data_IF_027087219768
#
_entry.id   IF_027087219768
#
_cell.length_a   1.000
_cell.length_b   1.000
_cell.length_c   1.000
_cell.angle_alpha   90.00
_cell.angle_beta   90.00
_cell.angle_gamma   90.00
#
_symmetry.space_group_name_H-M   'P 1'
#
loop_
_entity.id
_entity.type
_entity.pdbx_description
1 polymer ?
#
# COMPACT_ATOMS: atom_id res chain seq x y z
N UNK A 1 -75.48 25.28 12.94
CA UNK A 1 -74.64 24.67 12.52
C UNK A 1 -72.87 24.81 11.94
N UNK A 2 -72.54 24.94 12.54
CA UNK A 2 -71.09 24.94 11.90
C UNK A 2 -70.33 24.05 12.20
N UNK A 3 -69.98 23.51 10.91
CA UNK A 3 -69.06 22.29 10.18
C UNK A 3 -68.00 22.82 10.05
N UNK A 4 -66.80 22.66 10.74
CA UNK A 4 -65.36 22.73 11.10
C UNK A 4 -64.51 22.12 9.99
N UNK A 5 -64.48 22.45 9.07
CA UNK A 5 -63.28 21.22 8.20
C UNK A 5 -61.69 21.44 8.81
N UNK A 6 -61.76 20.66 9.20
CA UNK A 6 -60.38 20.47 9.58
C UNK A 6 -59.12 19.75 8.73
N UNK A 7 -58.75 20.74 7.88
CA UNK A 7 -57.56 20.80 6.97
C UNK A 7 -56.44 20.05 7.86
N UNK A 8 -56.07 18.77 7.63
CA UNK A 8 -54.65 18.32 7.92
C UNK A 8 -53.99 18.27 7.10
N UNK A 9 -52.45 19.17 7.16
CA UNK A 9 -51.61 19.11 6.52
C UNK A 9 -50.84 17.99 6.96
N UNK A 10 -50.62 17.13 5.53
CA UNK A 10 -49.38 16.43 5.85
C UNK A 10 -48.34 17.03 5.50
N UNK A 11 -47.15 17.14 6.35
CA UNK A 11 -45.77 17.78 6.44
C UNK A 11 -44.61 16.80 6.00
N UNK A 12 -44.43 16.43 4.61
CA UNK A 12 -43.37 15.40 3.81
C UNK A 12 -42.28 15.97 4.27
N UNK A 13 -41.36 15.40 5.36
CA UNK A 13 -39.92 16.11 5.94
C UNK A 13 -39.45 14.70 4.80
N UNK A 14 -39.19 15.41 3.56
CA UNK A 14 -37.65 15.00 2.96
C UNK A 14 -36.37 15.16 3.49
N UNK A 15 -36.49 13.82 3.85
CA UNK A 15 -34.80 13.31 4.84
C UNK A 15 -33.74 13.58 3.17
N UNK A 16 -33.23 14.44 2.91
CA UNK A 16 -31.99 14.59 1.73
C UNK A 16 -31.43 13.80 2.62
N UNK A 17 -30.50 12.35 2.34
CA UNK A 17 -30.25 11.75 2.17
C UNK A 17 -28.89 12.39 1.72
N UNK A 18 -27.65 13.16 1.66
CA UNK A 18 -26.72 13.14 0.84
C UNK A 18 -25.50 12.14 0.88
N UNK A 19 -25.67 11.89 -0.10
CA UNK A 19 -24.64 10.70 -0.22
C UNK A 19 -23.29 10.98 -0.13
N UNK A 20 -22.51 10.84 1.14
CA UNK A 20 -21.53 11.45 1.16
C UNK A 20 -20.67 11.01 -0.26
N UNK A 21 -20.10 11.50 -1.13
CA UNK A 21 -19.43 11.37 -2.25
C UNK A 21 -17.88 10.57 -1.98
N UNK A 22 -17.58 9.81 -2.18
CA UNK A 22 -16.27 8.82 -2.28
C UNK A 22 -15.07 9.85 -1.96
N UNK A 23 -14.87 9.61 -0.94
CA UNK A 23 -13.28 10.92 -0.40
C UNK A 23 -11.80 9.80 -0.75
N UNK A 24 -11.00 10.59 -1.29
CA UNK A 24 -9.48 9.92 -1.83
C UNK A 24 -8.44 10.95 -0.58
N UNK A 25 -7.94 10.10 -0.25
CA UNK A 25 -6.60 10.56 0.58
C UNK A 25 -5.00 10.19 -0.31
N UNK A 26 -4.22 10.95 -0.99
CA UNK A 26 -3.08 10.45 -1.48
C UNK A 26 -3.31 11.03 -2.93
N UNK A 27 -2.16 11.05 -3.43
CA UNK A 27 -1.99 11.42 -5.06
C UNK A 27 -2.14 10.46 -5.58
N UNK A 28 -2.79 10.77 -7.17
CA UNK A 28 -3.35 9.46 -8.41
C UNK A 28 -1.93 9.86 -9.25
N UNK A 29 -0.37 9.62 -8.33
CA UNK A 29 0.85 9.30 -8.84
C UNK A 29 0.68 7.88 -9.28
N UNK A 30 1.87 7.34 -10.20
CA UNK A 30 2.62 6.37 -10.72
C UNK A 30 3.21 6.36 -8.80
N UNK A 31 3.29 4.68 -8.57
CA UNK A 31 3.65 4.34 -7.10
C UNK A 31 3.36 5.17 -6.10
N UNK A 32 1.95 5.37 -5.92
CA UNK A 32 1.72 5.99 -5.10
C UNK A 32 0.57 5.20 -4.15
N UNK A 33 -0.13 4.91 -3.01
CA UNK A 33 -0.98 4.14 -2.58
C UNK A 33 -2.62 5.71 -2.25
N UNK A 34 -3.51 5.10 -2.58
CA UNK A 34 -4.47 6.21 -1.42
C UNK A 34 -5.41 5.36 -1.02
N UNK A 35 -5.65 6.01 0.00
CA UNK A 35 -6.40 5.89 1.20
C UNK A 35 -8.27 6.39 0.52
N UNK A 36 -9.35 5.59 0.67
CA UNK A 36 -10.15 6.17 0.35
C UNK A 36 -11.40 6.04 1.39
N UNK A 37 -12.32 6.54 1.43
CA UNK A 37 -13.45 7.07 2.24
C UNK A 37 -14.50 6.88 1.74
N UNK A 38 -15.76 6.00 2.15
CA UNK A 38 -17.34 5.85 1.74
C UNK A 38 -18.04 5.56 2.54
N UNK A 39 -19.50 5.42 2.66
CA UNK A 39 -20.31 4.98 3.72
C UNK A 39 -19.70 3.44 3.69
N UNK A 40 -20.39 3.05 5.08
CA UNK A 40 -20.05 1.65 5.70
C UNK A 40 -21.19 0.91 4.98
N UNK A 41 -20.99 -0.21 4.66
CA UNK A 41 -21.73 -1.24 3.70
C UNK A 41 -21.37 -0.73 2.62
N UNK A 42 -20.73 0.03 1.73
CA UNK A 42 -20.54 0.15 0.42
C UNK A 42 -19.95 -0.78 -0.29
N UNK A 43 -20.01 -1.22 -1.57
CA UNK A 43 -19.02 -2.05 -1.85
C UNK A 43 -18.17 -1.02 -3.60
N UNK A 44 -16.62 -1.64 -3.30
CA UNK A 44 -15.80 -0.78 -4.03
C UNK A 44 -15.28 -2.23 -4.49
N UNK A 45 -15.35 -1.50 -5.98
CA UNK A 45 -14.36 -1.99 -7.44
C UNK A 45 -13.46 -0.83 -7.71
N UNK A 46 -12.07 -1.53 -7.67
CA UNK A 46 -11.01 -0.63 -8.80
C UNK A 46 -10.90 -1.50 -9.87
N UNK A 47 -10.94 -0.86 -11.08
CA UNK A 47 -10.55 -1.17 -12.14
C UNK A 47 -11.15 -2.83 -12.43
N UNK A 48 -12.38 -3.13 -11.89
CA UNK A 48 -13.11 -4.28 -12.16
C UNK A 48 -13.08 -5.41 -11.39
N UNK A 49 -12.17 -5.27 -9.98
CA UNK A 49 -11.77 -5.90 -8.77
C UNK A 49 -12.37 -5.41 -7.95
N UNK A 50 -13.01 -6.06 -7.03
CA UNK A 50 -13.58 -5.81 -5.64
C UNK A 50 -12.09 -5.59 -4.57
N UNK A 51 -12.84 -4.37 -4.01
CA UNK A 51 -11.55 -4.27 -3.26
C UNK A 51 -12.04 -4.47 -1.46
N UNK A 52 -11.16 -5.15 -0.34
CA UNK A 52 -12.14 -4.80 0.72
C UNK A 52 -11.98 -3.58 1.39
N UNK A 53 -13.36 -3.27 1.86
CA UNK A 53 -13.51 -2.08 2.31
C UNK A 53 -14.15 -2.23 4.55
N UNK A 54 -13.59 -1.39 5.14
CA UNK A 54 -13.78 -1.62 6.54
C UNK A 54 -15.16 -1.39 6.94
N UNK A 55 -15.46 -1.81 8.16
CA UNK A 55 -16.62 -1.74 8.92
C UNK A 55 -17.01 -0.25 9.23
N UNK A 56 -15.96 0.76 8.90
CA UNK A 56 -16.29 2.61 8.92
C UNK A 56 -15.93 3.24 7.89
N UNK A 57 -15.98 2.38 6.37
CA UNK A 57 -16.07 2.84 5.12
C UNK A 57 -14.44 2.81 4.60
N UNK A 58 -13.39 2.34 4.99
CA UNK A 58 -12.21 2.88 4.97
C UNK A 58 -11.99 1.89 3.82
N UNK A 59 -11.29 2.16 2.60
CA UNK A 59 -10.51 1.09 1.93
C UNK A 59 -9.08 1.65 1.35
N UNK A 60 -8.18 0.81 0.60
CA UNK A 60 -6.91 1.47 0.41
C UNK A 60 -6.46 0.46 -1.09
N UNK A 61 -5.94 0.97 -1.82
CA UNK A 61 -5.35 0.39 -3.14
C UNK A 61 -3.64 1.35 -3.60
N UNK A 62 -3.60 0.74 -4.56
CA UNK A 62 -2.19 1.07 -4.76
C UNK A 62 -2.14 1.27 -6.51
N UNK A 63 -1.14 2.71 -6.78
CA UNK A 63 -0.99 2.74 -8.21
C UNK A 63 0.78 2.13 -8.57
N UNK A 64 0.17 1.12 -9.36
CA UNK A 64 1.39 0.57 -10.03
C UNK A 64 2.25 1.89 -10.52
N UNK A 65 3.81 1.29 -10.27
CA UNK A 65 4.98 2.17 -10.84
C UNK A 65 4.44 2.70 -12.40
N UNK A 66 4.26 1.81 -13.01
CA UNK A 66 4.28 1.74 -14.97
C UNK A 66 2.82 2.12 -14.77
N UNK A 67 1.74 2.36 -14.23
CA UNK A 67 0.47 2.62 -14.93
C UNK A 67 0.31 3.56 -15.68
N UNK A 68 -0.02 3.20 -16.59
CA UNK A 68 -0.44 3.68 -18.14
C UNK A 68 -2.27 4.48 -18.02
N UNK A 69 -2.90 3.85 -17.28
CA UNK A 69 -4.52 4.23 -17.80
C UNK A 69 -4.98 4.18 -16.70
N UNK A 70 -5.93 5.64 -16.58
CA UNK A 70 -6.48 5.90 -15.48
C UNK A 70 -7.29 5.04 -14.33
N UNK A 71 -7.75 4.92 -13.18
CA UNK A 71 -7.79 4.57 -12.23
C UNK A 71 -9.65 4.37 -12.84
N UNK A 72 -10.39 4.06 -12.45
CA UNK A 72 -11.90 3.83 -12.47
C UNK A 72 -12.27 3.07 -10.89
N UNK A 73 -12.53 3.89 -10.50
CA UNK A 73 -13.52 3.80 -9.24
C UNK A 73 -14.90 2.87 -8.94
N UNK A 74 -15.70 2.35 -8.57
CA UNK A 74 -17.25 2.09 -8.63
C UNK A 74 -17.05 2.13 -7.18
N UNK A 75 -18.44 2.78 -6.75
CA UNK A 75 -18.88 2.85 -5.61
C UNK A 75 -20.27 2.18 -5.96
N UNK A 76 -21.06 1.18 -4.87
CA UNK A 76 -22.55 0.39 -4.88
C UNK A 76 -22.72 0.98 -3.71
N UNK A 77 -24.13 1.45 -3.27
CA UNK A 77 -24.67 1.73 -1.87
C UNK A 77 -25.86 0.94 -2.04
N UNK A 78 -26.30 0.05 -1.78
CA UNK A 78 -27.50 -0.80 -2.16
C UNK A 78 -28.01 -0.99 -3.62
N UNK A 79 -29.00 -0.21 -4.42
CA UNK A 79 -29.09 -0.19 -5.74
C UNK A 79 -28.61 1.01 -6.35
N UNK A 80 -27.82 2.11 -6.08
CA UNK A 80 -27.41 3.01 -6.39
C UNK A 80 -25.48 2.89 -6.58
N UNK A 81 -25.40 3.27 -7.95
CA UNK A 81 -24.16 2.48 -8.50
C UNK A 81 -23.43 4.17 -9.19
N UNK A 82 -22.39 4.21 -8.61
CA UNK A 82 -21.59 5.71 -8.70
C UNK A 82 -20.20 5.47 -9.37
N UNK A 83 -19.60 6.14 -10.30
CA UNK A 83 -18.27 6.09 -11.43
C UNK A 83 -17.77 6.34 -11.22
N UNK A 84 -16.39 6.79 -10.91
CA UNK A 84 -15.43 7.63 -10.39
C UNK A 84 -14.34 7.35 -11.42
N UNK A 85 -13.71 8.54 -12.81
CA UNK A 85 -12.28 8.02 -12.98
C UNK A 85 -11.66 9.08 -12.59
N UNK A 86 -10.12 8.62 -12.36
CA UNK A 86 -9.24 9.54 -11.72
C UNK A 86 -7.93 9.43 -12.87
N UNK A 87 -7.83 10.47 -13.16
CA UNK A 87 -6.15 10.18 -14.15
C UNK A 87 -5.36 10.07 -13.22
N UNK A 88 -4.12 9.60 -13.80
CA UNK A 88 -3.32 9.06 -13.22
C UNK A 88 -2.14 9.83 -14.20
N UNK A 89 -1.14 10.41 -12.72
CA UNK A 89 0.02 11.15 -13.37
C UNK A 89 1.06 10.44 -13.17
N UNK A 90 1.85 10.76 -14.74
CA UNK A 90 3.32 9.92 -14.72
C UNK A 90 4.55 10.42 -13.30
N UNK A 91 5.16 9.25 -13.27
CA UNK A 91 6.00 10.25 -12.37
C UNK A 91 7.31 9.94 -12.89
N UNK A 92 8.50 10.51 -13.11
CA UNK A 92 9.70 10.13 -13.28
C UNK A 92 10.63 9.32 -11.94
N UNK A 93 11.05 8.88 -13.00
CA UNK A 93 12.16 7.47 -12.16
C UNK A 93 13.48 7.82 -12.33
N UNK A 94 14.05 8.20 -11.45
CA UNK A 94 15.83 8.26 -11.67
C UNK A 94 16.65 6.50 -12.34
N UNK A 95 16.95 6.55 -13.23
CA UNK A 95 18.69 5.72 -12.81
C UNK A 95 19.08 5.28 -11.69
N UNK A 96 20.12 4.25 -11.65
CA UNK A 96 20.76 4.11 -10.55
C UNK A 96 21.85 3.24 -11.27
N UNK A 97 22.82 3.57 -11.51
CA UNK A 97 24.62 2.87 -11.95
C UNK A 97 25.03 2.26 -10.89
N UNK A 98 25.74 1.21 -10.33
CA UNK A 98 26.34 0.45 -9.47
C UNK A 98 27.59 0.03 -10.26
N UNK A 99 28.24 0.47 -9.96
CA UNK A 99 29.45 -0.48 -10.65
C UNK A 99 30.91 -0.80 -10.09
N UNK A 100 31.45 -1.84 -10.11
CA UNK A 100 32.06 -2.13 -9.02
C UNK A 100 31.95 -3.23 -8.15
N UNK A 101 30.49 -3.36 -8.12
CA UNK A 101 29.72 -5.04 -7.38
C UNK A 101 31.14 -6.71 -7.58
N UNK A 102 30.95 -7.51 -6.83
CA UNK A 102 31.09 -8.49 -6.98
C UNK A 102 30.32 -9.20 -7.67
N UNK A 103 30.91 -10.13 -8.46
CA UNK A 103 29.61 -10.84 -9.74
C UNK A 103 28.96 -11.57 -9.01
N UNK A 104 29.30 -12.39 -7.69
CA UNK A 104 28.07 -13.03 -6.79
C UNK A 104 26.97 -12.11 -6.23
N UNK A 105 27.42 -10.99 -5.94
CA UNK A 105 26.28 -10.26 -5.41
C UNK A 105 25.13 -9.01 -6.94
N UNK A 106 25.75 -9.68 -8.04
CA UNK A 106 24.77 -9.05 -9.40
C UNK A 106 23.91 -10.36 -9.81
N UNK A 107 24.59 -11.91 -9.85
CA UNK A 107 24.19 -12.77 -10.21
C UNK A 107 24.91 -13.65 -9.06
N UNK A 108 23.42 -14.20 -8.05
CA UNK A 108 24.20 -15.36 -7.33
C UNK A 108 24.69 -16.65 -8.07
N UNK A 109 25.68 -17.55 -7.23
CA UNK A 109 25.64 -18.51 -7.93
C UNK A 109 24.71 -19.61 -7.58
N UNK A 110 24.81 -20.75 -8.60
CA UNK A 110 23.71 -21.91 -8.52
C UNK A 110 22.86 -22.48 -7.42
N UNK A 111 24.62 -22.87 -6.69
CA UNK A 111 24.05 -23.64 -5.58
C UNK A 111 23.01 -22.56 -3.86
N UNK A 112 22.78 -21.48 -4.59
CA UNK A 112 21.47 -20.62 -3.67
C UNK A 112 20.68 -20.44 -4.44
N UNK A 113 20.34 -20.61 -5.44
CA UNK A 113 18.98 -20.90 -6.15
C UNK A 113 17.97 -21.18 -5.27
N UNK A 114 18.23 -22.31 -5.13
CA UNK A 114 17.10 -22.94 -4.02
C UNK A 114 16.62 -22.56 -2.69
N UNK A 115 17.96 -21.51 -1.83
CA UNK A 115 17.69 -21.41 -0.89
C UNK A 115 16.84 -20.03 -1.21
N UNK A 116 17.03 -19.06 -2.09
CA UNK A 116 16.75 -17.74 -2.88
C UNK A 116 14.96 -18.46 -3.22
N UNK A 117 14.51 -19.21 -3.56
CA UNK A 117 13.21 -19.84 -4.34
C UNK A 117 12.16 -19.91 -2.90
N UNK A 118 13.13 -20.38 -1.79
CA UNK A 118 12.61 -20.76 -0.87
C UNK A 118 11.98 -19.98 -0.10
N UNK A 119 13.04 -18.63 -0.07
CA UNK A 119 12.69 -17.14 1.19
C UNK A 119 12.06 -16.31 0.50
N UNK A 120 12.05 -16.35 -1.26
CA UNK A 120 11.14 -15.78 -2.00
C UNK A 120 9.56 -16.33 -1.88
N UNK A 121 9.90 -17.47 -1.11
CA UNK A 121 8.17 -17.73 -1.19
C UNK A 121 7.70 -17.77 0.49
N UNK A 122 8.58 -17.45 0.95
CA UNK A 122 8.09 -16.77 2.70
C UNK A 122 8.06 -15.95 2.28
N UNK A 123 8.64 -14.64 1.79
CA UNK A 123 8.38 -13.44 1.99
C UNK A 123 6.83 -12.80 0.99
N UNK A 124 7.05 -14.11 -0.31
CA UNK A 124 5.28 -13.86 -0.58
C UNK A 124 4.40 -14.13 0.23
N UNK A 125 4.49 -15.35 0.87
CA UNK A 125 3.00 -15.60 2.07
C UNK A 125 2.76 -14.76 2.99
N UNK A 126 4.03 -13.99 3.41
CA UNK A 126 3.73 -13.07 4.97
C UNK A 126 3.58 -12.15 3.97
N UNK A 127 3.24 -11.27 2.86
CA UNK A 127 2.79 -10.33 2.17
C UNK A 127 1.84 -10.53 1.47
N UNK A 128 0.98 -11.58 1.00
CA UNK A 128 -0.11 -11.77 0.84
C UNK A 128 -1.08 -12.02 1.84
N UNK A 129 -1.27 -11.68 3.08
CA UNK A 129 -2.19 -11.89 4.22
C UNK A 129 -2.75 -10.44 3.78
N UNK A 130 -4.46 -10.38 3.75
CA UNK A 130 -5.30 -9.64 3.23
C UNK A 130 -6.00 -9.65 4.99
N UNK A 131 -5.79 -9.38 5.92
CA UNK A 131 -6.20 -9.15 7.04
C UNK A 131 -7.24 -8.58 7.62
N UNK A 132 -7.88 -8.66 8.40
CA UNK A 132 -9.06 -7.12 8.67
C UNK A 132 -8.73 -6.12 9.50
N UNK A 133 -7.45 -5.80 10.02
CA UNK A 133 -6.62 -5.36 10.73
C UNK A 133 -7.00 -3.79 10.76
N UNK A 134 -7.20 -2.70 11.52
CA UNK A 134 -7.29 -1.40 11.02
C UNK A 134 -6.36 -0.35 10.75
N UNK A 135 -5.01 -0.60 11.13
CA UNK A 135 -4.02 -0.08 11.00
C UNK A 135 -3.78 0.69 9.70
N UNK A 136 -4.13 -0.32 8.36
CA UNK A 136 -4.06 0.47 7.47
C UNK A 136 -4.21 1.94 6.86
N UNK A 137 -5.26 2.33 7.75
CA UNK A 137 -5.50 3.48 7.53
C UNK A 137 -4.66 4.37 8.58
N UNK A 138 -3.95 4.48 9.68
CA UNK A 138 -3.64 4.98 10.31
C UNK A 138 -2.24 5.53 9.48
N UNK A 139 -1.35 6.95 10.22
CA UNK A 139 -0.42 7.48 9.86
C UNK A 139 0.98 6.59 10.29
N UNK A 140 1.72 6.24 8.94
CA UNK A 140 2.52 6.23 9.00
C UNK A 140 3.67 6.65 9.54
N UNK A 141 4.35 6.81 10.29
CA UNK A 141 6.10 7.23 10.74
C UNK A 141 7.29 6.64 10.26
N UNK A 142 8.28 7.97 10.06
CA UNK A 142 9.49 7.48 8.97
C UNK A 142 10.03 6.18 10.05
N UNK A 143 10.62 5.12 10.15
CA UNK A 143 11.25 3.99 10.50
C UNK A 143 12.31 4.33 11.55
N UNK A 144 13.62 5.89 11.10
CA UNK A 144 14.78 5.85 11.38
C UNK A 144 14.58 7.57 11.81
N UNK A 145 15.17 7.70 12.70
CA UNK A 145 15.30 9.48 13.06
C UNK A 145 16.83 9.64 12.48
N UNK A 146 16.93 10.62 11.43
CA UNK A 146 17.92 11.57 11.53
C UNK A 146 18.68 10.80 10.37
N UNK A 147 17.54 10.19 8.99
CA UNK A 147 18.52 8.82 8.02
C UNK A 147 18.78 9.90 7.04
N UNK A 148 19.56 9.39 6.43
CA UNK A 148 20.20 10.04 5.16
C UNK A 148 18.98 9.30 4.23
N UNK A 149 18.02 9.69 3.09
CA UNK A 149 17.55 8.91 2.24
C UNK A 149 18.75 8.31 0.83
N UNK A 150 19.25 7.27 0.56
CA UNK A 150 20.20 7.00 -0.44
C UNK A 150 19.84 6.64 -1.95
N UNK A 151 17.86 5.85 -1.49
CA UNK A 151 17.27 5.27 -2.36
C UNK A 151 15.77 5.59 -2.61
N UNK A 152 15.70 5.62 -3.62
CA UNK A 152 13.94 6.10 -3.89
C UNK A 152 13.41 4.80 -4.57
N UNK A 153 11.98 5.09 -4.06
CA UNK A 153 11.25 3.51 -4.75
C UNK A 153 10.87 4.49 -6.47
N UNK A 154 11.04 3.06 -6.97
CA UNK A 154 11.45 3.21 -8.52
C UNK A 154 12.31 3.46 -9.57
N UNK A 155 13.32 3.65 -9.08
CA UNK A 155 14.57 4.00 -9.30
C UNK A 155 15.18 2.56 -10.00
N UNK A 156 15.27 2.90 -11.19
CA UNK A 156 15.92 1.84 -11.73
C UNK A 156 17.38 1.23 -11.66
N UNK A 157 17.62 0.30 -11.36
CA UNK A 157 18.69 -0.52 -11.11
C UNK A 157 19.75 -0.87 -12.42
N UNK A 158 20.79 -0.57 -12.64
CA UNK A 158 21.52 -1.27 -13.24
C UNK A 158 22.97 -1.35 -12.55
N UNK A 159 23.22 -2.65 -12.50
CA UNK A 159 24.60 -3.11 -11.41
C UNK A 159 25.55 -3.64 -12.35
N UNK A 160 27.05 -3.13 -12.55
CA UNK A 160 28.15 -3.80 -13.60
C UNK A 160 27.30 -3.88 -14.80
N UNK A 161 26.83 -3.17 -15.06
CA UNK A 161 26.02 -2.57 -16.31
C UNK A 161 24.79 -3.51 -16.78
N UNK A 162 24.68 -4.71 -15.74
CA UNK A 162 23.82 -5.77 -16.18
C UNK A 162 22.18 -5.02 -14.99
N UNK A 163 20.87 -4.23 -16.12
CA UNK A 163 19.78 -4.05 -16.04
C UNK A 163 19.01 -5.17 -14.75
N UNK A 164 18.54 -4.83 -13.78
CA UNK A 164 17.83 -5.50 -12.38
C UNK A 164 16.35 -4.74 -12.16
N UNK A 165 15.69 -5.20 -11.36
CA UNK A 165 14.40 -5.00 -10.55
C UNK A 165 14.24 -3.73 -10.46
N UNK A 166 13.66 -2.41 -10.52
CA UNK A 166 13.22 -1.17 -9.82
C UNK A 166 13.28 -1.23 -8.79
N UNK A 167 13.99 -0.11 -7.81
CA UNK A 167 13.91 -0.20 -5.97
C UNK A 167 12.57 -0.04 -5.91
N UNK A 168 11.84 -1.23 -5.33
CA UNK A 168 10.32 -0.89 -4.34
C UNK A 168 10.65 -0.48 -3.30
N UNK A 169 11.38 0.44 -2.57
CA UNK A 169 11.29 0.54 -1.51
C UNK A 169 12.10 2.01 -1.27
N UNK A 170 12.45 2.02 0.11
CA UNK A 170 13.32 3.45 0.46
C UNK A 170 14.56 2.82 1.10
N UNK A 171 15.39 3.71 0.95
CA UNK A 171 17.15 3.24 1.18
C UNK A 171 17.25 4.10 2.52
N UNK A 172 17.42 4.28 3.74
CA UNK A 172 18.05 4.80 4.86
C UNK A 172 18.97 4.95 5.16
N UNK A 173 19.90 5.60 4.87
CA UNK A 173 21.56 5.35 5.43
C UNK A 173 21.80 6.03 6.88
N UNK A 174 21.96 5.03 7.67
CA UNK A 174 22.14 5.01 9.27
C UNK A 174 23.29 4.65 9.78
N UNK A 175 23.78 4.70 10.56
CA UNK A 175 24.95 3.50 11.27
C UNK A 175 24.69 2.75 11.78
N UNK A 176 25.17 1.41 11.53
CA UNK A 176 24.51 0.49 12.42
C UNK A 176 24.91 0.36 14.12
N UNK A 177 23.58 -0.17 14.13
CA UNK A 177 23.09 -0.65 15.65
C UNK A 177 22.04 0.86 15.89
N UNK A 178 21.77 1.62 15.25
CA UNK A 178 20.87 2.63 14.92
C UNK A 178 19.20 1.82 15.01
N UNK A 179 18.30 2.28 15.82
CA UNK A 179 17.13 1.96 16.10
C UNK A 179 16.56 2.41 14.76
N UNK A 180 15.89 1.14 14.39
CA UNK A 180 14.38 1.16 13.59
C UNK A 180 12.91 0.82 14.38
N UNK A 181 12.33 1.59 14.04
CA UNK A 181 10.74 1.41 14.71
C UNK A 181 10.00 0.64 13.55
N UNK A 182 8.98 0.13 14.28
CA UNK A 182 7.95 0.28 13.20
C UNK A 182 6.99 1.21 12.41
N UNK A 183 7.08 1.45 11.32
CA UNK A 183 6.24 2.60 10.89
C UNK A 183 4.81 2.57 11.39
N UNK A 184 3.72 1.84 11.68
CA UNK A 184 2.46 1.79 12.11
C UNK A 184 2.50 0.70 12.96
N UNK A 185 1.55 0.05 13.86
CA UNK A 185 0.99 -0.27 14.69
C UNK A 185 0.31 -1.95 13.54
N UNK A 186 1.35 -3.27 14.03
CA UNK A 186 0.75 -4.42 12.99
C UNK A 186 1.27 -5.32 13.81
N UNK A 187 0.85 -7.12 12.97
CA UNK A 187 1.34 -8.48 13.48
C UNK A 187 2.33 -8.38 12.73
N UNK A 188 3.73 -9.12 12.96
CA UNK A 188 4.62 -9.66 12.35
C UNK A 188 3.73 -10.94 11.91
N UNK A 189 4.31 -10.55 10.51
CA UNK A 189 3.52 -11.73 9.51
C UNK A 189 5.17 -13.11 8.97
N UNK A 190 6.46 -12.11 9.24
CA UNK A 190 7.79 -12.51 9.31
C UNK A 190 8.62 -12.04 9.87
N UNK A 191 9.63 -13.19 10.46
CA UNK A 191 10.99 -12.93 11.43
C UNK A 191 12.13 -13.41 11.19
N UNK A 192 13.02 -12.96 10.25
CA UNK A 192 14.10 -13.79 9.78
C UNK A 192 15.55 -13.27 9.80
N UNK A 193 16.01 -13.91 10.76
CA UNK A 193 17.55 -12.88 10.75
C UNK A 193 18.37 -13.01 9.57
N UNK A 194 18.30 -13.95 8.74
CA UNK A 194 19.59 -14.22 7.50
C UNK A 194 18.70 -14.72 6.05
N UNK A 195 18.08 -13.70 5.54
CA UNK A 195 17.93 -13.96 4.30
C UNK A 195 19.18 -13.51 3.31
N UNK A 196 18.95 -14.49 2.18
CA UNK A 196 19.79 -13.91 1.00
C UNK A 196 20.13 -12.84 0.53
N UNK A 197 18.95 -12.40 0.07
CA UNK A 197 19.17 -11.13 -0.56
C UNK A 197 18.68 -9.89 0.72
N UNK A 198 18.15 -10.02 1.77
CA UNK A 198 17.67 -9.20 2.53
C UNK A 198 17.79 -9.04 3.77
N UNK A 199 19.31 -10.05 4.44
CA UNK A 199 19.69 -10.32 5.60
C UNK A 199 18.81 -10.23 6.34
N UNK A 200 18.73 -9.74 8.05
CA UNK A 200 17.52 -9.51 8.38
C UNK A 200 16.17 -9.24 8.37
N UNK A 201 15.45 -9.56 8.43
CA UNK A 201 13.87 -9.04 7.82
C UNK A 201 12.69 -9.51 8.75
N UNK A 202 12.17 -8.37 8.65
CA UNK A 202 10.61 -8.03 9.17
C UNK A 202 9.57 -7.76 8.45
N UNK A 203 8.50 -8.44 8.71
CA UNK A 203 6.90 -8.11 7.35
C UNK A 203 6.26 -7.90 8.71
N UNK A 204 5.48 -6.81 8.89
CA UNK A 204 4.15 -6.19 9.38
C UNK A 204 2.90 -6.56 8.31
N UNK A 205 2.20 -7.09 8.81
CA UNK A 205 1.08 -6.47 8.60
C UNK A 205 -0.01 -5.60 9.06
N UNK A 206 -0.99 -4.64 8.40
CA UNK A 206 -1.71 -3.42 8.69
C UNK A 206 -2.91 -3.56 8.46
N UNK A 207 -3.42 -4.92 7.70
CA UNK A 207 -4.62 -4.85 7.59
C UNK A 207 -4.57 -4.18 5.75
N UNK A 208 -6.17 -5.31 5.49
CA UNK A 208 -6.69 -4.67 3.68
C UNK A 208 -5.21 -5.13 3.01
N UNK A 209 -4.29 -5.97 2.54
CA UNK A 209 -3.21 -6.24 1.61
C UNK A 209 -2.31 -5.47 2.57
N UNK A 210 -1.88 -4.09 3.08
CA UNK A 210 -1.13 -3.12 3.47
C UNK A 210 -0.56 -4.25 4.61
N UNK A 211 1.20 -4.54 3.66
CA UNK A 211 2.74 -4.20 4.56
C UNK A 211 3.41 -3.83 4.53
N UNK A 212 4.31 -3.63 5.90
CA UNK A 212 5.41 -2.87 5.62
C UNK A 212 6.96 -4.14 5.45
N UNK A 213 7.69 -4.04 5.13
CA UNK A 213 9.11 -4.82 4.67
C UNK A 213 10.01 -3.89 5.05
N UNK A 214 10.77 -4.64 6.26
CA UNK A 214 12.16 -3.96 6.98
C UNK A 214 13.16 -4.94 6.50
N UNK A 215 14.06 -4.51 5.54
CA UNK A 215 15.44 -5.24 5.77
C UNK A 215 17.02 -4.37 5.99
N UNK A 216 17.87 -5.90 6.35
CA UNK A 216 19.19 -5.71 6.50
C UNK A 216 19.33 -5.03 7.94
N UNK A 217 18.14 -5.20 8.27
CA UNK A 217 18.70 -5.20 9.80
C UNK A 217 19.71 -5.73 10.59
N UNK A 218 20.66 -5.85 11.29
CA UNK A 218 21.64 -6.25 12.02
C UNK A 218 21.23 -7.28 13.56
N UNK A 219 19.98 -6.69 13.72
CA UNK A 219 19.44 -7.53 14.74
C UNK A 219 17.96 -7.01 15.10
N UNK A 220 17.51 -8.33 15.61
CA UNK A 220 15.97 -8.20 15.18
C UNK A 220 15.62 -9.11 17.00
N UNK A 221 14.77 -7.67 17.27
CA UNK A 221 14.60 -8.04 19.01
C UNK A 221 13.08 -8.96 19.42
#
# INVERSE_FOLDING_TARGET
>A
MDSKIITLVLIFIFFNFQANAVEFNGKFIQGHFILGKTQSGAKITIDKKNVKVSNDGYFVFGIGKDRKLDVTVIEKIGNNKNKIVKKILKREYKIQRIDGLPKKKVTPPEEFYARIKRENKLIGVARDIDSDLPFFKDKFIVPVDDAIITGVYGSQRILNGIPKWPHYGLDFAQKKGTPVKAMNNGIVTLSEDDLYYTGGTIIFDHGHGISTLYMHMDKIF
#
